data_IF_404381565566
#
_entry.id   IF_404381565566
#
_cell.length_a   1.000
_cell.length_b   1.000
_cell.length_c   1.000
_cell.angle_alpha   90.00
_cell.angle_beta   90.00
_cell.angle_gamma   90.00
#
_symmetry.space_group_name_H-M   'P 1'
#
loop_
_entity.id
_entity.type
_entity.pdbx_description
1 polymer ?
#
# COMPACT_ATOMS: atom_id res chain seq x y z
N UNK A 1 29.77 -16.22 -3.57
CA UNK A 1 28.64 -15.21 -2.15
C UNK A 1 27.12 -15.42 -2.00
N UNK A 2 26.66 -15.99 -1.49
CA UNK A 2 25.51 -16.61 -1.39
C UNK A 2 25.01 -15.24 -0.77
N UNK A 3 23.91 -13.79 -1.41
CA UNK A 3 23.20 -13.13 -0.50
C UNK A 3 22.26 -13.50 0.28
N UNK A 4 22.01 -13.38 1.39
CA UNK A 4 21.07 -13.99 2.07
C UNK A 4 19.96 -12.75 1.95
N UNK A 5 18.91 -13.14 1.14
CA UNK A 5 17.77 -12.86 1.53
C UNK A 5 16.83 -12.62 2.74
N UNK A 6 17.19 -11.31 2.87
CA UNK A 6 16.56 -11.13 4.22
C UNK A 6 15.73 -11.01 3.44
N UNK A 7 13.94 -12.06 4.22
CA UNK A 7 12.86 -11.87 3.97
C UNK A 7 11.86 -10.70 5.09
N UNK A 8 12.20 -9.47 4.36
CA UNK A 8 11.89 -8.32 4.62
C UNK A 8 10.04 -8.86 4.56
N UNK A 9 9.53 -9.31 5.59
CA UNK A 9 8.07 -9.33 5.36
C UNK A 9 7.40 -7.95 5.32
N UNK A 10 6.69 -7.45 4.45
CA UNK A 10 6.12 -6.07 4.10
C UNK A 10 4.52 -6.39 4.83
N UNK A 11 4.77 -5.39 5.56
CA UNK A 11 3.33 -5.49 6.85
C UNK A 11 2.08 -4.86 5.97
N UNK A 12 0.89 -5.39 5.55
CA UNK A 12 0.25 -4.81 4.50
C UNK A 12 -0.68 -4.25 5.72
N UNK A 13 -0.92 -2.70 5.46
CA UNK A 13 -1.53 -2.10 6.77
C UNK A 13 -2.79 -1.33 6.29
N UNK A 14 -2.77 -0.75 5.02
CA UNK A 14 -4.15 0.12 4.23
C UNK A 14 -4.05 -0.66 2.61
N UNK A 15 -5.46 -1.24 2.75
CA UNK A 15 -6.23 -1.69 1.61
C UNK A 15 -6.36 -0.86 0.65
N UNK A 16 -6.80 -0.76 -0.46
CA UNK A 16 -7.85 -0.31 -1.52
C UNK A 16 -9.16 -0.97 -1.22
N UNK A 17 -10.12 0.05 -1.51
CA UNK A 17 -11.03 -0.21 -1.52
C UNK A 17 -11.52 -0.90 -3.11
N UNK A 18 -12.15 -1.87 -3.53
CA UNK A 18 -11.79 -2.22 -5.28
C UNK A 18 -10.75 -2.09 -5.81
N UNK A 19 -9.64 -2.34 -5.17
CA UNK A 19 -8.43 -2.75 -5.69
C UNK A 19 -7.67 -4.03 -4.52
N UNK A 20 -8.15 -5.16 -4.63
CA UNK A 20 -7.58 -6.31 -3.46
C UNK A 20 -6.38 -6.72 -3.39
N UNK A 21 -5.76 -6.08 -4.69
CA UNK A 21 -4.75 -6.83 -4.80
C UNK A 21 -3.73 -5.33 -4.67
N UNK A 22 -3.84 -4.44 -4.37
CA UNK A 22 -3.09 -3.50 -4.02
C UNK A 22 -2.95 -2.73 -2.67
N UNK A 23 -1.83 -2.33 -2.00
CA UNK A 23 -1.67 -2.04 -0.37
C UNK A 23 -0.91 -0.97 -0.14
N UNK A 24 -0.53 -0.24 0.89
CA UNK A 24 0.48 0.36 1.22
C UNK A 24 0.68 -0.58 2.69
N UNK A 25 1.95 -0.15 3.28
CA UNK A 25 2.74 -0.37 4.28
C UNK A 25 2.74 0.73 5.59
N UNK A 26 2.74 0.42 6.84
CA UNK A 26 2.89 1.59 7.42
C UNK A 26 3.45 2.87 7.47
N UNK A 27 4.71 2.79 6.43
CA UNK A 27 5.64 3.99 5.98
C UNK A 27 5.22 4.34 4.55
N UNK A 28 3.74 3.57 4.09
CA UNK A 28 3.60 4.58 2.74
C UNK A 28 3.67 4.11 1.25
N UNK A 29 5.07 2.90 1.97
CA UNK A 29 5.59 2.07 0.45
C UNK A 29 4.34 1.73 -0.25
N UNK A 30 4.04 1.61 -1.73
CA UNK A 30 2.97 1.24 -2.19
C UNK A 30 3.36 -0.25 -2.89
N UNK A 31 2.81 -1.20 -2.66
CA UNK A 31 2.52 -2.61 -3.41
C UNK A 31 1.59 -3.17 -3.98
N UNK A 32 2.06 -4.13 -4.69
CA UNK A 32 0.78 -5.16 -5.35
C UNK A 32 0.82 -6.62 -5.19
N UNK A 33 -0.07 -7.36 -4.66
CA UNK A 33 0.51 -8.57 -5.37
C UNK A 33 0.19 -9.04 -6.95
N UNK A 34 1.16 -9.77 -7.24
CA UNK A 34 1.04 -10.84 -8.41
C UNK A 34 -0.03 -11.90 -8.99
N UNK A 35 -0.59 -12.18 -10.15
CA UNK A 35 -1.15 -13.78 -10.06
C UNK A 35 -0.69 -14.42 -9.68
N UNK A 36 0.92 -15.00 -8.74
CA UNK A 36 0.91 -15.57 -8.23
C UNK A 36 1.33 -15.93 -6.66
N UNK A 37 0.90 -14.38 -5.85
CA UNK A 37 0.26 -13.73 -4.93
C UNK A 37 1.69 -13.43 -4.70
N UNK A 38 2.91 -12.66 -5.47
CA UNK A 38 3.98 -12.21 -5.02
C UNK A 38 3.91 -10.63 -4.19
N UNK A 39 4.65 -10.56 -3.63
CA UNK A 39 4.44 -8.79 -3.76
C UNK A 39 5.14 -8.10 -4.20
N UNK A 40 5.20 -7.35 -4.83
CA UNK A 40 5.84 -6.41 -6.00
C UNK A 40 5.76 -5.23 -5.40
N UNK A 41 7.05 -4.37 -5.17
CA UNK A 41 7.10 -3.13 -4.84
C UNK A 41 6.84 -2.13 -5.83
N UNK A 42 6.09 -0.91 -6.15
CA UNK A 42 5.25 0.03 -6.94
C UNK A 42 6.53 1.24 -6.60
N UNK A 43 7.27 1.70 -7.36
CA UNK A 43 7.67 3.08 -7.52
C UNK A 43 7.18 4.59 -6.78
N UNK A 44 6.17 4.33 -5.93
CA UNK A 44 5.77 5.13 -5.78
C UNK A 44 5.15 4.95 -3.90
N UNK A 45 5.54 6.06 -3.01
CA UNK A 45 5.43 6.08 -1.55
C UNK A 45 4.27 6.91 -1.58
N UNK A 46 3.06 7.29 -0.73
CA UNK A 46 1.91 7.89 0.04
C UNK A 46 3.01 8.85 0.47
N UNK A 47 3.09 10.25 0.14
CA UNK A 47 3.78 11.63 0.68
C UNK A 47 2.58 12.50 -0.15
N UNK A 48 2.75 14.19 0.58
CA UNK A 48 1.98 15.20 0.20
C UNK A 48 2.02 15.34 -1.62
N UNK A 49 3.21 15.02 -2.12
CA UNK A 49 3.40 15.73 -3.47
C UNK A 49 3.14 14.51 -4.46
N UNK A 50 3.20 13.26 -4.03
CA UNK A 50 2.94 12.17 -5.06
C UNK A 50 2.31 12.28 -6.35
N UNK A 51 2.57 12.72 -7.65
CA UNK A 51 1.99 12.56 -8.89
C UNK A 51 1.01 11.96 -9.22
N UNK A 52 0.62 10.96 -8.29
CA UNK A 52 -0.35 9.93 -8.24
C UNK A 52 -0.22 8.68 -8.49
N UNK A 53 -1.43 7.94 -8.55
CA UNK A 53 -1.18 6.41 -8.55
C UNK A 53 -1.82 5.88 -9.43
N UNK A 54 -1.39 4.47 -10.03
CA UNK A 54 -2.24 4.25 -11.49
C UNK A 54 -2.32 2.70 -10.70
N UNK A 55 -3.82 2.41 -10.69
CA UNK A 55 -3.93 0.78 -10.39
C UNK A 55 -5.13 0.61 -11.27
N UNK A 56 -4.64 -0.72 -12.11
CA UNK A 56 -4.94 -1.54 -13.50
C UNK A 56 -5.72 -0.50 -14.65
N UNK A 57 -4.45 0.83 -15.01
CA UNK A 57 -4.64 1.55 -16.00
C UNK A 57 -5.78 2.90 -15.38
N UNK A 58 -5.90 3.14 -14.89
CA UNK A 58 -6.84 4.31 -13.89
C UNK A 58 -5.80 4.91 -13.12
N UNK A 59 -5.71 6.45 -13.49
CA UNK A 59 -4.86 7.31 -12.42
C UNK A 59 -5.60 7.96 -11.41
N UNK A 60 -5.39 7.99 -10.01
CA UNK A 60 -5.74 7.95 -8.43
C UNK A 60 -4.78 9.63 -8.42
N UNK A 61 -5.41 10.50 -7.92
CA UNK A 61 -4.54 11.95 -6.43
C UNK A 61 -4.68 10.68 -5.90
N UNK A 62 -4.12 11.36 -4.88
CA UNK A 62 -3.92 11.04 -3.40
C UNK A 62 -5.38 11.19 -2.78
N UNK A 63 -5.86 12.47 -2.89
CA UNK A 63 -6.83 12.97 -2.90
C UNK A 63 -8.21 11.99 -2.67
N UNK A 64 -8.32 11.04 -3.83
CA UNK A 64 -8.69 10.44 -4.39
C UNK A 64 -9.03 9.01 -3.80
N UNK A 65 -7.65 8.94 -3.75
CA UNK A 65 -6.79 7.44 -2.89
C UNK A 65 -7.78 6.86 -1.79
N UNK A 66 -7.40 8.21 -0.63
CA UNK A 66 -7.25 8.40 0.79
C UNK A 66 -8.67 7.89 1.03
N UNK A 67 -9.97 8.05 0.82
CA UNK A 67 -11.71 7.36 0.63
C UNK A 67 -11.29 6.18 0.94
N UNK A 68 -10.44 5.80 -0.38
CA UNK A 68 -10.49 4.30 -0.45
C UNK A 68 -9.58 3.06 0.32
N UNK A 69 -8.92 4.23 1.32
CA UNK A 69 -7.93 3.00 2.11
C UNK A 69 -9.00 2.56 3.13
N UNK A 70 -8.66 1.45 3.69
CA UNK A 70 -9.40 0.49 4.72
C UNK A 70 -7.56 0.06 5.49
N UNK A 71 -8.07 0.07 6.61
CA UNK A 71 -7.12 -0.31 7.14
C UNK A 71 -7.59 -2.22 7.38
N UNK A 72 -5.76 -2.84 7.18
CA UNK A 72 -5.67 -4.14 6.75
C UNK A 72 -6.14 -5.08 8.28
N UNK A 73 -5.83 -4.62 9.59
CA UNK A 73 -5.79 -5.49 10.75
C UNK A 73 -7.43 -4.80 11.50
N UNK A 74 -8.28 -5.50 11.03
CA UNK A 74 -9.86 -4.71 11.83
C UNK A 74 -9.69 -5.46 13.61
N UNK A 75 -8.46 -5.96 14.28
CA UNK A 75 -8.37 -6.38 15.60
C UNK A 75 -7.68 -5.37 16.51
N UNK A 76 -6.99 -4.89 15.66
CA UNK A 76 -6.48 -3.50 16.72
C UNK A 76 -6.92 -2.08 16.28
N UNK A 77 -7.72 -1.89 17.54
CA UNK A 77 -8.41 -0.09 17.16
C UNK A 77 -7.75 0.89 16.45
N UNK A 78 -7.69 1.32 15.36
CA UNK A 78 -7.05 2.37 15.04
C UNK A 78 -7.07 3.56 15.40
N UNK A 79 -6.32 2.98 16.58
CA UNK A 79 -6.13 4.52 17.72
C UNK A 79 -4.96 5.47 16.94
N UNK A 80 -6.21 6.60 16.11
CA UNK A 80 -5.71 7.87 15.74
C UNK A 80 -4.43 7.80 15.47
N UNK A 81 -4.48 6.82 14.24
CA UNK A 81 -3.88 7.32 12.61
C UNK A 81 -4.85 7.60 11.67
N UNK A 82 -4.97 9.10 11.78
CA UNK A 82 -4.97 8.71 10.26
C UNK A 82 -4.41 8.37 9.19
N UNK A 83 -4.09 8.45 7.83
CA UNK A 83 -3.56 8.23 6.94
C UNK A 83 -2.43 9.49 6.94
N UNK A 84 -1.98 10.06 8.04
CA UNK A 84 -1.26 11.75 8.07
C UNK A 84 0.14 11.42 7.93
N UNK A 85 0.09 11.18 6.28
CA UNK A 85 1.23 11.14 5.33
C UNK A 85 1.16 12.44 4.50
#
# INVERSE_FOLDING_TARGET
>A
MKTRQIVVGVNRVWDIDGYSTYFFDAKGAFYRFNARGEVIPLKRTMKRYTQGYVLKSRFFSLSQLRPMLRWHNRDEPAKNHPADF
#
